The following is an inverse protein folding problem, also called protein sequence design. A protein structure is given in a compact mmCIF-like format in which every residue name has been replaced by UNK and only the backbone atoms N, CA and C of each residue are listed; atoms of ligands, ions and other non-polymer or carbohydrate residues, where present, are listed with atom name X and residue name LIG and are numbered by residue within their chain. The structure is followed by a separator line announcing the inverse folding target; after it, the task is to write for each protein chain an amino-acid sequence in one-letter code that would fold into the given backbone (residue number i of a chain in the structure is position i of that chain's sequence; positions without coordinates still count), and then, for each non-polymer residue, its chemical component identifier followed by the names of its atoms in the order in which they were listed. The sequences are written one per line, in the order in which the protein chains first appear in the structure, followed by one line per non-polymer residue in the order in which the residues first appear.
data_IF_904094071317
#
_entry.id   IF_904094071317
#
_cell.length_a   1.000
_cell.length_b   1.000
_cell.length_c   1.000
_cell.angle_alpha   90.00
_cell.angle_beta   90.00
_cell.angle_gamma   90.00
#
_symmetry.space_group_name_H-M   'P 1'
#
loop_
_entity.id
_entity.type
_entity.pdbx_description
1 polymer ?
#
# COMPACT_ATOMS: atom_id res chain seq x y z
N UNK A 1 -11.73 -2.49 -11.50
CA UNK A 1 -10.15 -2.50 -11.39
C UNK A 1 -9.40 -1.30 -10.92
N UNK A 2 -9.73 -0.15 -12.48
CA UNK A 2 -8.86 1.54 -12.15
C UNK A 2 -10.23 2.31 -11.82
N UNK A 3 -9.99 2.97 -10.66
CA UNK A 3 -10.60 3.87 -9.84
C UNK A 3 -10.23 5.15 -10.08
N UNK A 4 -10.74 6.01 -11.13
CA UNK A 4 -10.57 7.36 -11.57
C UNK A 4 -9.93 8.08 -10.07
N UNK A 5 -9.23 8.84 -10.03
CA UNK A 5 -9.42 9.89 -8.71
C UNK A 5 -10.85 10.33 -9.28
N UNK A 6 -11.33 11.13 -7.13
CA UNK A 6 -12.59 11.24 -7.05
C UNK A 6 -12.76 11.94 -5.62
N UNK A 7 -13.83 13.01 -5.68
CA UNK A 7 -13.84 13.28 -4.18
C UNK A 7 -15.06 12.07 -3.99
N UNK A 8 -14.06 10.95 -2.94
CA UNK A 8 -15.26 10.18 -1.97
C UNK A 8 -15.95 10.23 -0.91
N UNK A 9 -16.08 12.05 -0.75
CA UNK A 9 -16.74 12.46 0.65
C UNK A 9 -16.42 11.65 1.66
N UNK A 10 -14.96 11.56 2.07
CA UNK A 10 -14.65 10.51 3.09
C UNK A 10 -14.80 8.78 3.05
N UNK A 11 -15.93 8.60 2.46
CA UNK A 11 -16.25 7.06 2.18
C UNK A 11 -15.48 6.32 1.39
N UNK A 12 -15.20 5.27 1.98
CA UNK A 12 -14.88 3.86 1.23
C UNK A 12 -14.21 3.73 0.01
N UNK A 13 -13.09 4.01 -0.59
CA UNK A 13 -13.08 3.93 -1.95
C UNK A 13 -12.73 2.07 -2.53
N UNK A 14 -12.26 1.38 -1.84
CA UNK A 14 -12.98 -0.09 -1.16
C UNK A 14 -13.67 -0.70 -0.64
N UNK A 15 -14.70 -0.52 -0.22
CA UNK A 15 -15.37 -0.80 0.55
C UNK A 15 -15.22 -2.58 1.54
N UNK A 16 -15.34 -3.26 2.58
CA UNK A 16 -15.77 -4.56 2.57
C UNK A 16 -16.78 -5.26 1.57
N UNK A 17 -16.14 -6.42 1.64
CA UNK A 17 -16.41 -7.51 0.49
C UNK A 17 -16.46 -7.22 -0.72
N UNK A 18 -15.47 -5.98 -1.06
CA UNK A 18 -15.31 -5.78 -2.85
C UNK A 18 -15.00 -6.36 -3.63
N UNK A 19 -15.98 -6.23 -4.91
CA UNK A 19 -16.61 -8.09 -5.60
C UNK A 19 -14.71 -8.23 -6.59
N UNK A 20 -13.55 -7.38 -6.41
CA UNK A 20 -12.77 -7.80 -7.12
C UNK A 20 -11.44 -8.10 -5.97
N UNK A 21 -11.28 -7.30 -4.62
CA UNK A 21 -10.05 -7.26 -3.46
C UNK A 21 -11.20 -7.33 -2.17
N UNK A 22 -12.00 -8.62 -1.74
CA UNK A 22 -12.74 -8.94 -0.63
C UNK A 22 -11.82 -8.86 0.50
N UNK A 23 -10.62 -8.94 0.40
CA UNK A 23 -9.83 -8.84 1.53
C UNK A 23 -9.53 -7.98 1.97
N UNK A 24 -9.46 -7.12 0.96
CA UNK A 24 -8.65 -5.53 1.44
C UNK A 24 -10.26 -4.86 1.77
N UNK A 25 -9.67 -3.11 2.38
CA UNK A 25 -10.57 -2.37 2.36
C UNK A 25 -9.89 -0.63 2.26
N UNK A 26 -10.13 0.21 1.67
CA UNK A 26 -9.79 1.36 1.82
C UNK A 26 -10.40 2.71 1.42
N UNK A 27 -10.23 3.52 2.61
CA UNK A 27 -10.65 5.23 2.41
C UNK A 27 -9.92 5.93 2.23
N UNK A 28 -9.48 7.26 1.85
CA UNK A 28 -8.75 8.38 1.75
C UNK A 28 -9.64 9.35 2.93
N UNK A 29 -9.56 9.65 3.83
CA UNK A 29 -10.03 11.17 4.83
C UNK A 29 -9.87 11.97 4.77
N UNK A 30 -10.50 13.20 4.07
CA UNK A 30 -9.93 14.61 4.33
C UNK A 30 -10.31 15.68 5.33
N UNK A 31 -9.43 16.18 5.99
CA UNK A 31 -9.84 17.00 7.23
C UNK A 31 -9.11 18.20 7.35
N UNK A 32 -10.01 19.33 8.23
CA UNK A 32 -9.65 20.31 8.40
C UNK A 32 -9.15 20.28 10.15
N UNK A 33 -8.12 21.10 10.22
CA UNK A 33 -8.02 21.70 12.00
C UNK A 33 -9.37 21.07 12.85
N UNK A 34 -9.12 20.87 13.72
CA UNK A 34 -10.30 20.23 13.99
C UNK A 34 -11.83 19.50 14.03
N UNK A 35 -11.56 19.26 12.41
CA UNK A 35 -12.92 17.98 12.19
C UNK A 35 -12.03 16.92 12.80
N UNK A 36 -13.10 15.78 13.02
CA UNK A 36 -12.69 14.74 13.08
C UNK A 36 -13.41 13.35 12.20
N UNK A 37 -13.26 12.43 12.36
CA UNK A 37 -13.61 11.27 11.65
C UNK A 37 -14.02 10.35 12.38
N UNK A 38 -14.52 9.31 12.65
CA UNK A 38 -14.95 7.89 13.64
C UNK A 38 -15.25 7.18 12.38
N UNK A 39 -14.61 5.86 12.33
CA UNK A 39 -15.14 4.50 11.88
C UNK A 39 -15.27 3.13 12.47
N UNK A 40 -15.93 2.45 11.93
CA UNK A 40 -15.42 1.26 12.79
C UNK A 40 -15.99 -0.09 11.37
N UNK A 41 -14.78 -0.94 11.13
CA UNK A 41 -15.09 -1.79 10.28
C UNK A 41 -15.31 -3.25 10.51
N UNK A 42 -16.35 -3.85 10.77
CA UNK A 42 -16.05 -5.05 11.45
C UNK A 42 -15.52 -6.42 10.43
N UNK A 43 -14.95 -7.27 11.04
CA UNK A 43 -14.35 -8.19 10.25
C UNK A 43 -13.21 -8.09 9.68
N UNK A 44 -12.88 -6.66 10.00
CA UNK A 44 -11.20 -6.12 9.27
C UNK A 44 -10.31 -5.54 10.16
N UNK A 45 -8.99 -5.75 10.06
CA UNK A 45 -8.26 -5.18 10.72
C UNK A 45 -7.77 -4.41 10.10
N UNK A 46 -7.44 -2.69 10.62
CA UNK A 46 -6.94 -1.59 10.06
C UNK A 46 -6.23 -1.08 10.10
N UNK A 47 -5.18 0.33 9.72
CA UNK A 47 -4.03 0.98 9.69
C UNK A 47 -4.56 2.38 8.89
N UNK A 48 -4.60 3.10 10.01
CA UNK A 48 -4.59 4.60 9.72
C UNK A 48 -3.12 5.41 10.07
N UNK A 49 -2.94 5.77 8.55
CA UNK A 49 -1.86 6.26 7.94
C UNK A 49 -2.08 7.70 7.46
N UNK A 50 -1.64 8.84 7.80
CA UNK A 50 -1.21 9.76 7.63
C UNK A 50 -0.25 10.46 6.43
N UNK A 51 -0.62 10.57 5.34
CA UNK A 51 -0.02 10.59 3.83
C UNK A 51 0.17 12.33 3.76
N UNK A 52 -0.55 13.06 4.72
CA UNK A 52 0.39 14.55 5.32
C UNK A 52 -1.02 15.01 6.06
N UNK A 53 -0.31 16.16 6.73
CA UNK A 53 -1.17 16.72 8.08
C UNK A 53 -0.55 15.37 8.99
N UNK A 54 -1.06 16.12 10.28
CA UNK A 54 -0.91 15.47 11.61
C UNK A 54 -2.28 15.03 12.20
N UNK A 55 -2.47 14.02 12.86
CA UNK A 55 -3.78 13.55 13.78
C UNK A 55 -3.39 13.00 15.31
N UNK A 56 -4.09 13.13 16.39
CA UNK A 56 -4.75 12.45 17.00
C UNK A 56 -5.20 11.33 16.85
N UNK A 57 -4.79 9.99 17.55
CA UNK A 57 -6.13 8.85 17.34
C UNK A 57 -6.42 8.17 18.75
N UNK A 58 -7.49 8.03 18.89
CA UNK A 58 -8.54 6.96 20.02
C UNK A 58 -9.02 5.80 19.22
N UNK A 59 -8.34 4.96 20.03
CA UNK A 59 -8.89 3.45 19.44
C UNK A 59 -9.50 2.90 20.74
N UNK A 60 -10.39 2.50 21.25
CA UNK A 60 -11.26 2.07 22.12
C UNK A 60 -10.32 2.53 23.62
N UNK A 61 -10.57 3.82 23.74
CA UNK A 61 -9.52 4.59 24.59
C UNK A 61 -8.06 5.05 25.07
N UNK A 62 -7.40 3.95 24.19
CA UNK A 62 -6.15 4.45 24.09
C UNK A 62 -5.58 5.50 23.03
N UNK A 63 -5.12 6.48 22.96
CA UNK A 63 -4.52 7.68 22.39
C UNK A 63 -3.15 7.42 22.24
N UNK A 64 -3.17 7.79 20.38
CA UNK A 64 -1.71 7.55 19.64
C UNK A 64 -1.70 9.11 19.25
N UNK A 65 -1.35 10.61 19.88
CA UNK A 65 -1.20 11.56 19.48
C UNK A 65 -0.02 11.89 18.79
N UNK A 66 -0.43 13.37 17.91
CA UNK A 66 0.71 13.79 17.25
C UNK A 66 1.42 12.67 15.81
N UNK A 67 0.20 12.06 15.10
CA UNK A 67 0.29 10.96 14.35
C UNK A 67 0.48 11.48 13.54
N UNK A 68 2.00 11.35 12.28
CA UNK A 68 1.91 12.23 10.79
C UNK A 68 2.87 12.93 10.77
N UNK A 69 4.05 12.92 9.91
CA UNK A 69 5.31 14.28 9.80
C UNK A 69 5.36 14.84 8.74
N UNK A 70 4.76 14.59 7.96
CA UNK A 70 4.59 15.38 6.64
C UNK A 70 3.69 16.64 6.46
N UNK A 71 4.14 17.21 5.40
CA UNK A 71 3.61 18.51 5.28
C UNK A 71 3.41 19.11 3.99
N UNK A 72 3.85 18.42 3.09
CA UNK A 72 3.71 19.41 1.58
C UNK A 72 3.02 17.76 1.11
N UNK A 73 3.81 16.79 0.53
CA UNK A 73 3.44 15.18 -0.27
C UNK A 73 3.94 14.61 0.70
N UNK A 74 3.88 13.13 -0.35
CA UNK A 74 4.44 11.74 0.63
C UNK A 74 6.25 11.36 0.31
N UNK A 75 6.35 12.51 -0.45
CA UNK A 75 7.95 12.80 -0.91
C UNK A 75 8.85 13.74 0.65
N UNK A 76 8.04 14.52 1.41
CA UNK A 76 8.74 15.54 2.36
C UNK A 76 9.13 14.62 3.90
N UNK A 77 8.48 13.49 3.92
CA UNK A 77 9.39 12.47 5.26
C UNK A 77 8.64 11.02 5.35
N UNK A 78 8.77 10.58 6.78
CA UNK A 78 8.45 9.60 6.97
C UNK A 78 7.26 9.25 7.08
N UNK A 79 6.77 7.95 6.58
CA UNK A 79 5.10 7.83 7.11
C UNK A 79 5.10 7.43 8.73
N UNK A 80 4.13 7.44 9.31
CA UNK A 80 3.82 6.80 10.39
C UNK A 80 2.69 5.95 10.16
N UNK A 81 2.44 5.14 11.30
CA UNK A 81 0.64 4.73 11.33
C UNK A 81 0.71 4.20 12.08
N UNK A 82 -0.96 4.09 12.52
CA UNK A 82 -1.29 3.37 14.26
C UNK A 82 -2.57 1.96 13.39
N UNK A 83 -2.03 0.20 13.98
CA UNK A 83 -2.60 -0.13 13.68
C UNK A 83 -4.10 -0.56 14.65
N UNK A 84 -5.46 -0.59 13.92
CA UNK A 84 -6.82 -1.08 14.48
C UNK A 84 -6.65 -2.39 14.78
N UNK A 85 -7.24 -2.48 15.40
CA UNK A 85 -7.73 -4.30 16.00
C UNK A 85 -9.14 -4.26 14.90
N UNK A 86 -9.20 -5.80 14.39
CA UNK A 86 -10.80 -5.88 14.00
C UNK A 86 -11.76 -5.56 14.61
N UNK A 87 -12.74 -5.10 14.25
CA UNK A 87 -13.85 -4.11 14.49
C UNK A 87 -13.70 -3.09 15.71
N UNK A 88 -12.50 -2.82 16.00
CA UNK A 88 -12.19 -1.50 16.79
C UNK A 88 -13.28 0.11 16.56
N UNK A 89 -13.58 0.17 17.19
CA UNK A 89 -14.38 1.63 16.99
C UNK A 89 -13.02 2.72 17.19
N UNK A 90 -12.39 3.41 15.70
CA UNK A 90 -11.10 4.67 15.85
C UNK A 90 -11.94 5.85 15.52
N UNK A 91 -11.51 6.90 16.21
CA UNK A 91 -11.59 8.31 15.76
C UNK A 91 -10.49 8.86 15.98
N UNK A 92 -10.42 9.87 14.80
CA UNK A 92 -8.86 10.56 14.95
C UNK A 92 -9.53 11.73 14.21
N UNK A 93 -8.66 12.54 14.75
CA UNK A 93 -9.08 14.38 14.73
C UNK A 93 -7.39 14.97 14.25
N UNK A 94 -8.07 15.80 13.21
CA UNK A 94 -6.96 16.38 12.67
C UNK A 94 -6.40 17.99 13.54
N UNK A 95 -4.75 17.91 13.89
CA UNK A 95 -4.25 19.06 14.69
C UNK A 95 -3.67 19.48 13.67
N UNK A 96 -3.15 19.25 12.42
CA UNK A 96 -2.49 20.42 11.66
C UNK A 96 -3.85 21.10 10.68
N UNK A 97 -3.80 22.00 9.85
CA UNK A 97 -4.74 22.90 9.10
C UNK A 97 -5.38 21.90 8.15
N UNK A 98 -4.71 20.82 7.32
CA UNK A 98 -5.39 19.98 6.91
C UNK A 98 -4.82 18.86 6.52
N UNK A 99 -5.32 17.59 6.83
CA UNK A 99 -5.15 16.30 6.62
C UNK A 99 -5.29 15.37 6.13
N UNK A 100 -4.66 14.45 4.83
CA UNK A 100 -5.34 13.68 3.68
C UNK A 100 -4.74 12.17 4.37
N UNK A 101 -5.63 11.31 5.12
CA UNK A 101 -5.28 10.04 6.13
C UNK A 101 -6.02 9.18 4.99
N UNK A 102 -4.99 8.36 5.17
CA UNK A 102 -5.26 6.87 4.05
C UNK A 102 -5.66 5.81 5.76
N UNK A 103 -6.98 5.32 5.60
CA UNK A 103 -7.04 3.93 6.71
C UNK A 103 -7.28 2.83 5.09
N UNK A 104 -6.21 1.96 5.72
CA UNK A 104 -6.57 0.73 5.10
C UNK A 104 -6.63 -0.18 5.60
N UNK A 105 -7.29 -1.57 5.56
CA UNK A 105 -7.45 -2.86 6.03
C UNK A 105 -7.29 -3.98 5.48
N UNK A 106 -7.17 -5.40 6.26
CA UNK A 106 -7.23 -6.48 5.64
C UNK A 106 -8.27 -7.30 6.27
N UNK A 107 -9.13 -8.28 5.72
CA UNK A 107 -10.46 -8.98 6.49
C UNK A 107 -8.83 -10.06 6.86
N UNK A 108 -9.51 -9.93 8.45
CA UNK A 108 -9.28 -10.64 9.88
C UNK A 108 -10.19 -10.93 10.72
N UNK A 109 -10.27 -12.21 11.78
CA UNK A 109 -11.37 -12.43 12.36
C UNK A 109 -10.66 -12.21 14.02
N UNK A 110 -9.41 -11.97 14.05
CA UNK A 110 -8.81 -12.20 15.99
C UNK A 110 -8.48 -10.79 16.15
N UNK A 111 -9.11 -10.39 17.29
CA UNK A 111 -8.86 -9.41 18.06
C UNK A 111 -7.07 -9.42 18.69
N UNK A 112 -6.48 -8.00 18.12
CA UNK A 112 -4.86 -7.80 18.70
C UNK A 112 -4.97 -6.81 19.42
N UNK A 113 -3.98 -6.36 19.68
CA UNK A 113 -3.91 -4.85 20.34
C UNK A 113 -3.03 -3.84 19.79
N UNK A 114 -4.09 -2.42 19.47
CA UNK A 114 -3.61 -1.76 18.59
C UNK A 114 -2.11 -1.32 18.90
N UNK A 115 -1.49 -0.66 18.21
CA UNK A 115 -0.40 0.47 18.46
C UNK A 115 0.54 1.34 17.40
N UNK A 116 1.29 1.90 17.54
CA UNK A 116 1.20 3.06 17.01
C UNK A 116 2.64 2.47 16.00
N UNK A 117 3.04 2.92 14.79
CA UNK A 117 4.58 2.63 14.58
C UNK A 117 4.75 4.41 14.17
N UNK A 118 6.21 4.91 14.57
CA UNK A 118 6.69 6.24 14.40
C UNK A 118 8.16 6.33 13.17
N UNK A 119 8.44 7.47 12.89
CA UNK A 119 9.07 7.43 11.57
C UNK A 119 10.60 6.82 11.94
N UNK A 120 11.05 6.81 13.16
CA UNK A 120 12.48 6.35 13.54
C UNK A 120 12.12 4.27 13.78
N UNK A 121 10.71 3.88 13.30
CA UNK A 121 10.77 2.25 13.53
C UNK A 121 10.56 1.78 11.63
N UNK A 122 10.43 2.61 10.50
CA UNK A 122 10.06 2.46 9.44
C UNK A 122 10.87 1.43 9.34
N UNK A 123 10.99 -0.07 8.59
CA UNK A 123 11.94 -0.53 7.57
C UNK A 123 12.11 -0.13 6.57
N UNK A 124 12.83 0.34 5.86
CA UNK A 124 13.79 0.83 4.71
C UNK A 124 14.15 -0.34 3.55
N UNK A 125 13.46 -0.95 2.69
CA UNK A 125 13.93 -1.51 1.56
C UNK A 125 14.31 -0.52 0.02
N UNK A 126 15.46 -0.50 -0.10
CA UNK A 126 15.57 0.19 -1.68
C UNK A 126 16.85 -0.50 -2.08
N UNK A 127 16.41 -1.11 -3.51
CA UNK A 127 17.23 -2.01 -4.63
C UNK A 127 16.71 -1.83 -5.94
N UNK A 128 17.29 -2.11 -6.81
CA UNK A 128 17.33 -1.85 -8.18
C UNK A 128 18.35 -1.02 -8.70
N UNK A 129 18.08 0.17 -9.99
CA UNK A 129 19.08 1.35 -10.36
C UNK A 129 18.27 1.78 -11.60
N UNK A 130 18.53 2.88 -11.41
CA UNK A 130 18.90 4.01 -13.11
C UNK A 130 18.76 3.51 -14.15
N UNK A 131 20.22 2.56 -14.10
CA UNK A 131 20.06 1.47 -15.36
C UNK A 131 19.36 0.44 -15.78
N UNK A 132 19.12 0.18 -14.98
CA UNK A 132 17.70 -1.35 -15.26
C UNK A 132 16.42 -0.85 -14.95
N UNK A 133 16.34 0.94 -14.78
CA UNK A 133 14.95 1.46 -14.95
C UNK A 133 14.49 0.78 -13.58
N UNK A 134 14.79 -0.11 -12.60
CA UNK A 134 13.99 -0.54 -11.42
C UNK A 134 14.42 -0.55 -9.78
N UNK A 135 14.91 0.82 -9.96
CA UNK A 135 15.34 2.04 -8.56
C UNK A 135 14.18 1.69 -8.08
N UNK A 136 13.94 0.98 -6.65
CA UNK A 136 13.01 1.09 -5.61
C UNK A 136 12.91 1.49 -4.44
N UNK A 137 11.84 2.32 -4.03
CA UNK A 137 12.22 2.92 -2.18
C UNK A 137 10.81 2.15 -1.81
N UNK A 138 10.98 1.29 -0.94
CA UNK A 138 10.07 0.94 -0.28
C UNK A 138 10.30 0.86 1.52
N UNK A 139 9.23 1.64 1.64
CA UNK A 139 8.98 2.00 3.50
C UNK A 139 8.07 0.62 3.62
N UNK A 140 7.99 0.11 4.73
CA UNK A 140 7.00 -0.91 5.67
C UNK A 140 6.47 -0.46 6.98
N UNK A 141 5.14 0.29 6.46
CA UNK A 141 4.87 0.98 7.90
C UNK A 141 4.28 -0.37 9.05
N UNK A 142 3.52 -1.96 8.09
CA UNK A 142 3.22 -2.83 8.67
C UNK A 142 4.05 -3.56 7.92
N UNK A 143 5.12 -4.16 8.48
CA UNK A 143 6.07 -5.07 7.25
C UNK A 143 6.37 -6.24 8.46
N UNK A 144 7.54 -6.80 8.02
CA UNK A 144 7.52 -8.68 8.88
C UNK A 144 7.96 -7.68 10.59
N UNK A 145 8.79 -6.82 10.67
CA UNK A 145 8.84 -6.57 11.83
C UNK A 145 7.58 -6.53 13.13
N UNK A 146 6.54 -6.50 12.59
CA UNK A 146 5.58 -6.32 13.39
C UNK A 146 4.39 -7.90 13.39
N UNK A 147 5.09 -9.35 12.55
CA UNK A 147 4.10 -10.35 12.52
C UNK A 147 3.41 -10.89 13.38
N UNK A 148 3.94 -10.55 14.70
CA UNK A 148 3.14 -10.98 15.75
C UNK A 148 2.27 -10.25 16.52
N UNK A 149 1.82 -9.20 15.66
CA UNK A 149 1.44 -7.83 16.12
C UNK A 149 0.12 -7.44 15.13
N UNK A 150 -0.33 -8.06 13.73
CA UNK A 150 -0.92 -7.79 13.24
C UNK A 150 -1.30 -9.24 12.28
N UNK A 151 -2.43 -9.09 12.03
CA UNK A 151 -3.50 -10.34 11.33
C UNK A 151 -2.88 -10.75 10.18
N UNK A 152 -3.41 -10.45 9.10
CA UNK A 152 -3.02 -10.92 7.70
C UNK A 152 -2.68 -9.57 6.52
N UNK A 153 -3.06 -8.08 7.33
CA UNK A 153 -2.44 -7.09 6.65
C UNK A 153 -0.98 -6.81 6.64
N UNK A 154 -0.44 -6.60 5.33
CA UNK A 154 0.57 -5.68 4.62
C UNK A 154 0.60 -4.50 4.27
N UNK A 155 1.13 -3.56 4.70
CA UNK A 155 1.23 -1.94 4.74
C UNK A 155 1.87 -1.22 4.46
N UNK A 156 2.48 -1.19 3.16
CA UNK A 156 3.82 -0.37 2.87
C UNK A 156 3.57 0.51 1.63
N UNK A 157 4.82 1.69 1.78
CA UNK A 157 4.80 2.76 0.78
C UNK A 157 6.04 2.50 -0.50
N UNK A 158 5.62 2.57 -1.36
CA UNK A 158 6.72 2.58 -2.50
C UNK A 158 6.98 4.08 -3.33
N UNK A 159 8.03 3.86 -3.58
CA UNK A 159 8.72 4.97 -4.77
C UNK A 159 9.29 4.01 -5.62
N UNK A 160 8.87 4.68 -6.60
CA UNK A 160 10.38 4.65 -8.35
C UNK A 160 10.80 5.69 -8.08
N UNK A 161 11.98 5.38 -7.67
CA UNK A 161 13.24 6.15 -7.58
C UNK A 161 13.60 6.94 -8.55
N UNK A 162 13.70 8.12 -8.90
CA UNK A 162 13.97 8.60 -10.27
C UNK A 162 12.64 8.51 -11.36
N UNK A 163 12.92 9.33 -12.51
CA UNK A 163 12.05 9.29 -13.26
C UNK A 163 11.94 8.41 -14.45
N UNK A 164 11.23 8.12 -14.74
CA UNK A 164 10.35 7.28 -16.05
C UNK A 164 11.42 6.04 -16.00
N UNK A 165 10.78 5.17 -14.85
CA UNK A 165 11.36 4.10 -13.96
C UNK A 165 10.11 3.28 -13.56
N UNK A 166 9.95 1.24 -14.07
CA UNK A 166 9.50 0.71 -13.22
C UNK A 166 9.09 0.54 -12.28
N UNK A 167 8.13 0.11 -11.46
CA UNK A 167 7.44 -0.89 -9.93
C UNK A 167 7.11 -2.16 -10.37
N UNK A 168 6.94 -2.89 -9.84
CA UNK A 168 6.68 -4.62 -9.30
C UNK A 168 7.41 -5.24 -10.40
N UNK A 169 8.46 -5.04 -11.05
CA UNK A 169 9.24 -5.62 -12.35
C UNK A 169 10.33 -5.85 -11.39
N UNK A 170 10.85 -7.67 -11.79
CA UNK A 170 9.91 -8.71 -12.89
C UNK A 170 8.83 -8.80 -12.23
N UNK A 171 7.86 -9.06 -13.19
CA UNK A 171 6.57 -9.28 -12.30
C UNK A 171 6.51 -10.05 -11.96
N UNK A 172 5.39 -9.90 -11.37
CA UNK A 172 4.86 -11.09 -9.95
C UNK A 172 3.77 -11.11 -9.73
N UNK A 173 2.94 -11.84 -9.03
CA UNK A 173 1.57 -12.24 -8.52
C UNK A 173 1.52 -13.07 -7.39
N UNK A 174 0.57 -12.93 -6.72
CA UNK A 174 0.16 -13.29 -5.36
C UNK A 174 -1.41 -13.85 -5.46
N UNK A 175 -2.09 -14.31 -6.59
CA UNK A 175 -3.21 -14.66 -6.55
C UNK A 175 -4.04 -16.25 -6.05
N UNK A 176 -2.84 -16.74 -6.24
CA UNK A 176 -3.07 -18.33 -6.01
C UNK A 176 -2.26 -18.74 -4.40
N UNK A 177 -3.05 -19.99 -3.66
CA UNK A 177 -2.79 -20.28 -2.82
C UNK A 177 -1.54 -21.58 -3.28
N UNK A 178 -0.29 -21.69 -3.72
CA UNK A 178 0.43 -22.72 -4.29
C UNK A 178 1.47 -22.63 -3.48
N UNK A 179 1.21 -23.14 -2.11
CA UNK A 179 2.66 -23.11 -1.07
C UNK A 179 3.28 -24.64 -1.35
N UNK A 180 4.50 -24.15 -1.31
CA UNK A 180 5.49 -22.97 -0.70
C UNK A 180 5.58 -21.84 -1.80
N UNK A 181 5.34 -21.93 -2.99
CA UNK A 181 5.52 -21.41 -4.24
C UNK A 181 4.98 -20.10 -4.58
N UNK A 182 3.77 -20.13 -3.55
CA UNK A 182 3.14 -18.30 -4.27
C UNK A 182 2.02 -18.82 -3.09
N UNK A 183 1.44 -17.65 -2.51
CA UNK A 183 0.39 -17.23 -1.15
C UNK A 183 -0.52 -16.88 -1.96
N UNK A 184 -1.87 -16.45 -1.47
CA UNK A 184 -3.26 -15.76 -2.28
C UNK A 184 -2.88 -14.43 -1.66
N UNK A 185 -2.87 -13.02 -1.72
CA UNK A 185 -3.13 -12.39 -1.50
C UNK A 185 -4.07 -11.30 -2.29
N UNK A 186 -5.21 -10.58 -1.84
CA UNK A 186 -6.13 -9.31 -2.53
C UNK A 186 -4.85 -7.86 -2.58
N UNK A 187 -4.74 -6.91 -3.55
CA UNK A 187 -3.82 -5.93 -3.59
C UNK A 187 -4.31 -4.94 -3.54
N UNK A 188 -4.27 -3.60 -3.22
CA UNK A 188 -4.67 -2.25 -3.21
C UNK A 188 -3.48 -1.33 -3.53
N UNK A 189 -3.71 -0.54 -4.73
CA UNK A 189 -2.91 0.64 -4.85
C UNK A 189 -3.49 1.96 -5.14
N UNK A 190 -2.80 2.97 -4.25
CA UNK A 190 -3.20 4.42 -4.38
C UNK A 190 -2.29 5.48 -4.79
N UNK A 191 -2.10 6.06 -5.93
CA UNK A 191 -0.94 6.42 -6.91
C UNK A 191 -1.30 7.46 -6.33
N UNK A 192 0.36 8.56 -6.28
CA UNK A 192 0.64 9.89 -6.22
C UNK A 192 2.13 10.25 -7.34
N UNK A 193 1.81 11.15 -8.15
CA UNK A 193 3.17 11.57 -9.26
C UNK A 193 3.69 12.99 -8.54
N UNK A 194 5.13 13.46 -8.94
CA UNK A 194 6.08 14.63 -8.37
C UNK A 194 6.12 14.97 -9.91
N UNK A 195 6.00 16.17 -10.49
CA UNK A 195 4.80 16.43 -10.03
C UNK A 195 3.77 16.45 -10.18
N UNK A 196 2.46 16.50 -9.46
CA UNK A 196 1.19 16.03 -9.11
C UNK A 196 0.42 16.18 -10.33
N UNK A 197 0.82 16.41 -11.34
CA UNK A 197 0.09 16.31 -13.07
C UNK A 197 0.97 15.10 -13.65
N UNK A 198 1.86 14.68 -13.14
CA UNK A 198 2.69 13.43 -13.48
C UNK A 198 1.59 12.22 -13.78
N UNK A 199 2.05 11.20 -14.81
CA UNK A 199 0.67 9.95 -14.61
C UNK A 199 1.93 9.03 -15.42
N UNK A 200 1.30 7.89 -15.45
CA UNK A 200 2.10 6.22 -15.88
C UNK A 200 0.97 5.13 -16.38
N UNK A 201 1.59 4.17 -16.00
CA UNK A 201 0.79 2.69 -17.02
C UNK A 201 1.02 1.95 -15.57
N UNK A 202 -0.29 1.00 -15.13
CA UNK A 202 -0.21 0.06 -14.55
C UNK A 202 -0.78 -1.04 -15.50
N UNK A 203 0.20 -2.13 -15.87
CA UNK A 203 -0.49 -3.05 -16.72
C UNK A 203 -0.69 -4.15 -15.80
N UNK A 204 -1.78 -5.35 -16.35
CA UNK A 204 -2.24 -6.66 -15.56
C UNK A 204 -2.67 -7.50 -16.94
N UNK A 205 -1.26 -8.63 -16.61
CA UNK A 205 -1.23 -9.60 -17.31
C UNK A 205 -1.95 -11.09 -16.51
N UNK A 206 -2.90 -11.20 -17.23
CA UNK A 206 -3.29 -12.63 -16.52
C UNK A 206 -2.83 -13.79 -16.87
N UNK A 207 -2.19 -14.17 -17.88
CA UNK A 207 -1.36 -14.95 -18.55
C UNK A 207 -0.41 -15.17 -19.15
N UNK A 208 0.97 -16.07 -18.93
CA UNK A 208 2.17 -15.69 -19.37
C UNK A 208 2.16 -15.74 -20.96
N UNK A 209 2.89 -15.12 -22.18
CA UNK A 209 2.91 -14.83 -23.09
C UNK A 209 1.61 -14.80 -23.81
N UNK A 210 0.69 -13.87 -23.26
CA UNK A 210 -0.45 -13.04 -23.62
C UNK A 210 -0.76 -11.85 -23.26
N UNK A 211 -1.48 -10.48 -24.15
CA UNK A 211 -1.55 -9.20 -23.64
C UNK A 211 -2.13 -9.06 -22.80
N UNK A 212 -2.22 -8.36 -21.70
CA UNK A 212 -3.02 -7.95 -20.64
C UNK A 212 -3.60 -6.83 -20.84
N UNK A 213 -4.19 -6.01 -19.96
CA UNK A 213 -5.22 -4.61 -19.74
C UNK A 213 -3.64 -3.87 -19.36
N UNK A 214 -4.14 -2.38 -19.58
CA UNK A 214 -3.15 -1.41 -19.46
C UNK A 214 -4.19 -0.38 -18.92
N UNK A 215 -3.91 0.37 -17.88
CA UNK A 215 -4.84 1.30 -17.12
C UNK A 215 -3.78 2.39 -16.99
N UNK A 216 -4.13 3.40 -17.81
CA UNK A 216 -3.90 4.60 -17.61
C UNK A 216 -3.81 5.61 -16.47
N UNK A 217 -2.71 5.40 -15.37
CA UNK A 217 -2.96 6.17 -13.93
C UNK A 217 -2.13 7.62 -13.84
N UNK A 218 -3.09 8.72 -13.03
CA UNK A 218 -2.82 9.46 -12.88
C UNK A 218 -2.82 10.00 -11.35
N UNK A 219 -2.57 10.43 -10.94
CA UNK A 219 -2.28 11.34 -9.09
C UNK A 219 -3.88 11.03 -8.60
N UNK A 220 -3.94 10.52 -7.46
CA UNK A 220 -5.12 9.38 -6.82
C UNK A 220 -6.02 8.86 -7.57
N UNK A 221 -4.85 8.34 -8.53
CA UNK A 221 -6.33 7.03 -9.29
C UNK A 221 -5.72 5.75 -7.86
N UNK A 222 -6.81 4.41 -8.48
CA UNK A 222 -6.70 3.59 -7.27
C UNK A 222 -6.80 2.39 -8.26
N UNK A 223 -6.31 0.79 -8.02
CA UNK A 223 -5.95 0.15 -8.51
C UNK A 223 -6.31 -0.96 -7.72
N UNK A 224 -7.66 -1.69 -8.09
CA UNK A 224 -7.20 -3.39 -7.02
C UNK A 224 -7.32 -4.28 -7.81
N UNK A 225 -6.47 -4.77 -7.32
CA UNK A 225 -5.88 -5.97 -8.10
C UNK A 225 -5.70 -7.22 -7.72
N UNK A 226 -6.83 -8.18 -8.41
CA UNK A 226 -7.32 -9.25 -8.65
C UNK A 226 -6.96 -10.44 -8.86
N UNK A 227 -5.88 -10.41 -10.02
CA UNK A 227 -4.82 -11.50 -9.71
C UNK A 227 -4.35 -11.45 -11.43
N UNK A 228 -3.32 -12.26 -11.39
CA UNK A 228 -2.16 -11.54 -12.58
C UNK A 228 -1.02 -10.80 -12.47
N UNK A 229 -0.16 -11.11 -13.22
CA UNK A 229 1.16 -9.91 -13.13
C UNK A 229 1.13 -8.34 -13.60
N UNK A 230 1.68 -7.71 -12.38
CA UNK A 230 0.96 -6.66 -12.41
C UNK A 230 2.54 -5.43 -11.80
N UNK A 231 3.17 -5.39 -12.94
CA UNK A 231 4.18 -4.15 -13.36
C UNK A 231 3.53 -2.87 -13.34
N UNK A 232 4.43 -1.69 -13.26
CA UNK A 232 3.73 -0.71 -13.19
C UNK A 232 4.89 0.44 -13.75
N UNK A 233 4.62 1.07 -14.74
CA UNK A 233 5.83 2.26 -15.23
C UNK A 233 5.19 3.83 -15.25
N UNK A 234 5.91 4.42 -14.75
CA UNK A 234 6.01 5.92 -14.58
C UNK A 234 6.39 6.86 -15.95
N UNK A 235 5.80 7.64 -16.71
CA UNK A 235 6.12 8.35 -17.64
C UNK A 235 7.41 9.20 -17.41
N UNK A 236 8.33 9.32 -18.32
CA UNK A 236 9.31 10.21 -18.65
C UNK A 236 8.90 11.33 -17.85
N UNK A 237 10.32 12.12 -16.67
CA UNK A 237 9.73 13.09 -16.05
C UNK A 237 8.89 13.06 -15.07
N UNK A 238 9.02 12.10 -14.45
CA UNK A 238 7.86 12.38 -13.11
C UNK A 238 8.11 11.28 -12.52
N UNK A 239 8.28 11.73 -10.96
CA UNK A 239 8.88 10.71 -9.97
C UNK A 239 7.25 9.94 -9.63
N UNK A 240 7.15 8.75 -9.03
CA UNK A 240 5.67 7.54 -8.75
C UNK A 240 5.86 7.11 -7.34
N UNK A 241 4.77 7.47 -6.68
CA UNK A 241 4.48 7.13 -5.61
C UNK A 241 3.25 6.16 -5.58
N UNK A 242 3.26 5.04 -4.78
CA UNK A 242 1.55 4.72 -4.56
C UNK A 242 1.85 3.45 -2.98
N UNK A 243 0.66 3.98 -2.82
CA UNK A 243 0.59 3.01 -1.47
C UNK A 243 -0.25 1.70 -1.76
N UNK A 244 0.56 0.95 -0.97
CA UNK A 244 0.11 -0.60 -0.62
C UNK A 244 -0.73 -1.14 0.16
N UNK A 245 -1.70 -1.88 0.09
CA UNK A 245 -2.70 -2.55 0.90
C UNK A 245 -2.30 -3.76 0.56
N UNK A 246 -2.31 -4.97 0.95
CA UNK A 246 -2.14 -6.42 1.07
C UNK A 246 -2.59 -7.32 2.21
N UNK A 247 -4.06 -8.05 1.33
CA UNK A 247 -4.83 -8.75 2.61
C UNK A 247 -4.32 -10.32 2.30
N UNK A 248 -3.75 -11.15 3.01
CA UNK A 248 -3.67 -12.45 2.83
C UNK A 248 -5.10 -13.23 3.17
N UNK A 249 -4.84 -14.37 2.26
CA UNK A 249 -6.04 -15.14 2.07
C UNK A 249 -5.81 -16.03 3.20
N UNK A 250 -4.39 -16.93 3.32
CA UNK A 250 -4.88 -17.89 4.08
C UNK A 250 -3.53 -17.75 5.40
N UNK A 251 -2.65 -17.00 4.84
CA UNK A 251 -1.47 -16.21 5.73
C UNK A 251 -1.15 -14.94 5.76
N UNK A 252 -0.39 -14.57 6.57
CA UNK A 252 0.02 -13.01 6.24
C UNK A 252 1.73 -12.92 5.37
N UNK A 253 2.40 -13.40 6.02
CA UNK A 253 3.88 -13.68 5.01
C UNK A 253 3.47 -14.13 3.06
N UNK A 254 3.97 -13.21 2.35
CA UNK A 254 4.23 -12.98 1.27
C UNK A 254 4.52 -13.99 0.45
N UNK A 255 4.63 -14.66 -0.43
CA UNK A 255 5.38 -14.86 -2.01
C UNK A 255 5.17 -14.95 -2.71
N UNK A 256 5.48 -13.60 -3.31
CA UNK A 256 5.30 -13.55 -4.93
C UNK A 256 5.85 -14.64 -5.54
N UNK A 257 5.01 -15.03 -6.92
CA UNK A 257 4.86 -15.88 -8.14
C UNK A 257 5.90 -15.22 -9.27
N UNK A 258 6.84 -15.05 -9.07
CA UNK A 258 7.38 -14.24 -10.29
C UNK A 258 7.06 -14.92 -11.48
N UNK A 259 6.82 -13.99 -12.92
CA UNK A 259 6.64 -14.66 -14.19
C UNK A 259 7.58 -15.18 -14.54
N UNK A 260 7.82 -16.62 -14.84
CA UNK A 260 8.74 -17.37 -15.29
C UNK A 260 9.25 -17.17 -16.58
N UNK A 261 8.98 -16.21 -17.76
CA UNK A 261 9.16 -15.34 -19.13
C UNK A 261 10.39 -14.83 -18.44
N UNK A 262 10.29 -13.75 -16.89
CA UNK A 262 11.03 -12.86 -16.46
C UNK A 262 11.89 -13.23 -15.39
N UNK A 263 12.13 -14.75 -15.28
CA UNK A 263 12.69 -15.16 -14.52
C UNK A 263 14.20 -15.02 -14.33
N UNK A 264 14.82 -14.61 -15.69
CA UNK A 264 16.56 -14.15 -15.64
C UNK A 264 16.75 -13.30 -15.25
N UNK A 265 15.66 -12.05 -15.25
CA UNK A 265 15.73 -10.85 -14.19
C UNK A 265 15.86 -10.92 -12.72
N UNK A 266 15.67 -11.61 -12.56
CA UNK A 266 15.77 -11.91 -10.80
C UNK A 266 17.70 -12.05 -10.88
N UNK A 267 18.48 -12.24 -11.63
CA UNK A 267 19.51 -12.07 -11.32
C UNK A 267 20.13 -10.80 -12.21
N UNK A 268 19.54 -10.14 -12.66
CA UNK A 268 20.35 -8.62 -13.20
C UNK A 268 19.75 -7.70 -12.61
N UNK A 269 18.96 -7.54 -11.51
CA UNK A 269 18.27 -5.90 -10.74
C UNK A 269 18.74 -6.49 -9.72
N UNK A 270 19.59 -5.56 -9.13
CA UNK A 270 20.62 -5.45 -8.19
C UNK A 270 20.14 -5.67 -6.57
N UNK A 271 20.18 -5.92 -5.77
CA UNK A 271 19.51 -6.23 -4.48
C UNK A 271 18.16 -6.75 -4.62
N UNK A 272 17.51 -7.39 -5.70
CA UNK A 272 16.71 -7.87 -5.58
C UNK A 272 16.03 -8.99 -4.43
N UNK A 273 16.69 -9.93 -4.88
CA UNK A 273 17.03 -11.23 -3.74
C UNK A 273 17.00 -10.59 -2.05
N UNK A 274 17.62 -9.51 -1.87
CA UNK A 274 17.32 -9.33 -0.41
C UNK A 274 15.88 -8.96 -0.35
N UNK A 275 15.45 -7.97 -1.04
CA UNK A 275 13.88 -7.52 -1.21
C UNK A 275 13.52 -8.77 -0.85
N UNK A 276 12.80 -9.64 -1.71
CA UNK A 276 12.39 -10.73 -1.86
C UNK A 276 12.38 -11.69 -0.27
N UNK A 277 13.45 -11.79 0.32
CA UNK A 277 13.83 -12.27 1.73
C UNK A 277 13.27 -11.25 2.35
N UNK A 278 12.45 -10.05 2.59
CA UNK A 278 12.11 -9.18 3.22
C UNK A 278 10.90 -9.39 3.49
N UNK A 279 9.66 -10.25 2.97
CA UNK A 279 8.39 -10.46 2.17
C UNK A 279 7.91 -11.64 3.16
N UNK A 280 9.51 -12.49 2.62
CA UNK A 280 8.65 -13.54 3.52
C UNK A 280 8.75 -14.22 5.30
#
# INVERSE_FOLDING_TARGET
MHIPPFDNQNKPIVDVDDALVPLNYFNIVKLKRGEAFAYQVPGYETCIVPATGTVDVEIEGETYANLGNRTVDVWDGEPEGVYVPTGAKALFNCVSDEAEVFVCGARYDKVLTPFDVRADEIDLVQYGSDDTKTHRKIKHILGTKYHDRVGRLLVSELFTVGQGGWSGFPSHKHDTDRLPDETRHDETYNFRFKPNYGSGVQMLQREDGKPGDAYHIVDGSTICLDKGYHPCAVLPGYEMYYFTILGGLSQRSLVQYFQPTHAAQLETIPGIKDMIAKFK
#
